data_IF_666932084465
#
_entry.id   IF_666932084465
#
_cell.length_a   1.000
_cell.length_b   1.000
_cell.length_c   1.000
_cell.angle_alpha   90.00
_cell.angle_beta   90.00
_cell.angle_gamma   90.00
#
_symmetry.space_group_name_H-M   'P 1'
#
loop_
_entity.id
_entity.type
_entity.pdbx_description
1 polymer ?
#
# COMPACT_ATOMS: atom_id res chain seq x y z
N UNK A 1 22.10 -1.05 -46.26
CA UNK A 1 20.83 -1.49 -45.20
C UNK A 1 21.07 -1.22 -44.09
N UNK A 2 20.21 -0.02 -43.66
CA UNK A 2 20.30 0.65 -41.90
C UNK A 2 19.42 -0.38 -41.28
N UNK A 3 19.66 -1.30 -40.24
CA UNK A 3 18.78 -1.67 -39.36
C UNK A 3 18.24 -0.49 -38.35
N UNK A 4 17.58 0.18 -38.36
CA UNK A 4 16.76 0.96 -37.27
C UNK A 4 16.94 0.19 -36.20
N UNK A 5 17.52 0.22 -35.00
CA UNK A 5 17.02 -0.26 -33.56
C UNK A 5 15.66 1.10 -33.58
N UNK A 6 14.62 0.77 -33.04
CA UNK A 6 13.92 1.19 -32.38
C UNK A 6 13.88 1.33 -30.47
N UNK A 7 14.19 2.37 -30.23
CA UNK A 7 14.76 2.42 -28.71
C UNK A 7 13.52 1.73 -27.88
N UNK A 8 14.01 1.00 -27.11
CA UNK A 8 12.79 0.14 -26.10
C UNK A 8 12.01 0.93 -25.66
N UNK A 9 10.60 1.22 -26.32
CA UNK A 9 9.25 2.16 -25.53
C UNK A 9 8.99 2.19 -24.44
N UNK A 10 10.40 1.31 -23.52
CA UNK A 10 9.26 1.14 -21.76
C UNK A 10 11.05 1.83 -20.94
N UNK A 11 10.51 2.83 -20.68
CA UNK A 11 11.48 2.83 -19.25
C UNK A 11 11.08 1.92 -17.95
N UNK A 12 11.82 0.76 -17.79
CA UNK A 12 12.04 -0.21 -16.73
C UNK A 12 11.35 0.67 -15.57
N UNK A 13 10.07 0.78 -15.39
CA UNK A 13 9.93 1.58 -14.08
C UNK A 13 10.43 1.17 -12.96
N UNK A 14 11.37 2.14 -12.41
CA UNK A 14 11.52 2.03 -11.27
C UNK A 14 10.62 1.20 -10.38
N UNK A 15 11.35 -0.02 -9.14
CA UNK A 15 10.23 -0.46 -8.38
C UNK A 15 9.41 0.14 -7.84
N UNK A 16 8.13 0.51 -8.30
CA UNK A 16 7.32 1.36 -7.31
C UNK A 16 7.83 0.68 -6.14
N UNK A 17 8.13 1.84 -5.22
CA UNK A 17 8.03 1.51 -3.38
C UNK A 17 7.46 1.28 -3.54
N UNK A 18 7.14 0.15 -2.03
CA UNK A 18 6.61 -0.91 -1.17
C UNK A 18 5.45 0.28 -1.28
N UNK A 19 4.20 0.23 -1.24
CA UNK A 19 2.96 0.96 -0.80
C UNK A 19 2.64 1.64 0.34
N UNK A 20 3.44 0.84 1.31
CA UNK A 20 2.77 1.20 2.75
C UNK A 20 4.78 0.22 3.16
N UNK A 21 5.34 1.07 4.53
CA UNK A 21 6.31 0.93 5.38
C UNK A 21 6.14 0.60 6.39
N UNK A 22 6.47 -0.16 7.73
CA UNK A 22 6.01 -0.61 8.81
C UNK A 22 6.99 -0.79 9.70
N UNK A 23 7.36 -0.10 10.68
CA UNK A 23 8.36 -0.68 11.61
C UNK A 23 7.64 -1.95 12.56
N UNK A 24 8.74 -2.58 13.28
CA UNK A 24 8.36 -3.37 14.46
C UNK A 24 7.43 -2.53 15.16
N UNK A 25 6.66 -3.26 16.21
CA UNK A 25 5.80 -3.08 17.39
C UNK A 25 6.91 -2.96 18.61
N UNK A 26 7.07 -1.67 19.21
CA UNK A 26 7.62 -0.97 19.98
C UNK A 26 6.86 -0.48 21.35
N UNK A 27 7.56 -0.93 22.48
CA UNK A 27 6.65 -0.11 23.49
C UNK A 27 6.78 1.61 24.00
N UNK A 28 5.84 2.34 23.54
CA UNK A 28 5.83 4.11 23.95
C UNK A 28 4.76 3.71 24.97
N UNK A 29 5.33 4.70 25.66
CA UNK A 29 4.35 5.70 26.96
C UNK A 29 3.23 4.34 27.25
N UNK A 30 3.80 3.11 27.43
CA UNK A 30 2.79 2.10 28.20
C UNK A 30 2.15 1.35 27.01
N UNK A 31 1.99 1.65 25.69
CA UNK A 31 1.06 1.30 24.58
C UNK A 31 1.61 0.84 23.41
N UNK A 32 1.88 -0.54 23.10
CA UNK A 32 2.42 -1.01 22.14
C UNK A 32 2.37 0.11 20.76
N UNK A 33 3.10 0.21 19.40
CA UNK A 33 3.24 1.35 19.01
C UNK A 33 4.02 0.95 17.80
N UNK A 34 3.85 1.42 16.75
CA UNK A 34 4.52 1.12 15.27
C UNK A 34 4.08 2.53 14.42
N UNK A 35 5.23 2.94 13.56
CA UNK A 35 5.10 3.76 12.75
C UNK A 35 4.93 2.79 11.48
N UNK A 36 3.97 3.97 10.82
CA UNK A 36 3.09 3.05 9.33
C UNK A 36 3.29 4.80 8.87
N UNK A 37 4.00 4.61 7.26
CA UNK A 37 4.62 5.50 6.33
C UNK A 37 3.70 4.39 4.74
N UNK A 38 2.73 5.37 4.58
CA UNK A 38 1.81 5.06 3.68
C UNK A 38 0.96 6.52 3.16
N UNK A 39 0.10 5.80 1.77
CA UNK A 39 -0.38 6.78 1.25
C UNK A 39 -1.34 7.21 2.22
N UNK A 40 -2.43 8.26 2.10
CA UNK A 40 -3.53 8.68 2.69
C UNK A 40 -4.67 8.14 2.95
N UNK A 41 -5.49 6.69 1.49
CA UNK A 41 -6.13 6.38 2.04
C UNK A 41 -6.16 5.31 3.11
N UNK A 42 -4.79 4.63 2.79
CA UNK A 42 -4.20 3.32 4.01
C UNK A 42 -4.27 4.09 4.98
N UNK A 43 -3.69 5.01 5.57
CA UNK A 43 -3.62 5.70 6.86
C UNK A 43 -5.06 6.01 7.08
N UNK A 44 -5.72 6.35 6.38
CA UNK A 44 -7.51 6.62 7.03
C UNK A 44 -7.91 4.98 7.14
N UNK A 45 -8.50 4.05 6.32
CA UNK A 45 -8.21 2.39 6.24
C UNK A 45 -7.80 1.98 7.56
N UNK A 46 -6.62 2.12 7.99
CA UNK A 46 -5.81 1.90 9.45
C UNK A 46 -6.64 2.30 10.63
N UNK A 47 -7.10 3.36 10.42
CA UNK A 47 -7.81 4.28 11.10
C UNK A 47 -9.04 3.98 12.07
N UNK A 48 -9.68 3.31 11.09
CA UNK A 48 -10.61 2.54 11.17
C UNK A 48 -10.98 1.31 11.68
N UNK A 49 -9.68 0.61 12.07
CA UNK A 49 -9.49 -0.58 12.45
C UNK A 49 -9.62 -0.59 13.95
N UNK A 50 -10.46 -1.79 14.84
CA UNK A 50 -10.96 -1.53 15.67
C UNK A 50 -9.72 -2.29 16.86
N UNK A 51 -8.31 -2.66 16.16
CA UNK A 51 -7.11 -3.13 16.74
C UNK A 51 -6.20 -1.97 17.09
N UNK A 52 -6.51 -0.54 16.20
CA UNK A 52 -5.58 0.46 16.91
C UNK A 52 -6.51 1.52 17.83
N UNK A 53 -5.94 2.15 18.08
CA UNK A 53 -6.52 3.48 18.89
C UNK A 53 -6.55 4.48 18.07
N UNK A 54 -7.20 4.92 17.59
CA UNK A 54 -7.85 5.86 16.87
C UNK A 54 -6.76 7.06 16.94
N UNK A 55 -6.35 7.77 16.05
CA UNK A 55 -5.21 8.37 15.99
C UNK A 55 -5.76 9.64 15.93
N UNK A 56 -6.47 10.75 16.77
CA UNK A 56 -6.87 12.00 16.54
C UNK A 56 -6.44 13.06 16.01
N UNK A 57 -5.91 12.79 14.38
CA UNK A 57 -5.45 14.22 13.71
C UNK A 57 -6.01 15.48 14.18
N UNK A 58 -5.23 16.37 14.79
CA UNK A 58 -5.96 17.52 14.53
C UNK A 58 -6.07 17.98 13.50
N UNK A 59 -7.06 18.60 13.17
CA UNK A 59 -7.57 18.99 12.19
C UNK A 59 -6.42 20.23 10.93
N UNK A 60 -5.49 20.81 11.98
CA UNK A 60 -4.51 21.91 11.87
C UNK A 60 -3.06 20.99 11.53
N UNK A 61 -2.99 19.94 12.20
CA UNK A 61 -1.61 19.36 12.19
C UNK A 61 -1.57 18.32 10.62
N UNK A 62 -1.57 18.93 9.21
CA UNK A 62 -1.45 18.20 8.29
C UNK A 62 -0.08 17.46 8.25
N UNK A 63 0.51 16.82 8.97
CA UNK A 63 1.58 16.22 9.08
C UNK A 63 2.48 16.41 7.46
N UNK A 64 3.00 16.88 6.93
CA UNK A 64 3.82 16.80 5.68
C UNK A 64 4.63 15.50 5.04
N UNK A 65 3.48 14.83 5.67
CA UNK A 65 4.22 13.04 5.53
C UNK A 65 3.81 12.21 5.41
N UNK A 66 3.21 10.72 4.63
CA UNK A 66 2.29 10.22 5.58
C UNK A 66 2.86 8.91 5.63
N UNK A 67 3.92 9.50 7.04
CA UNK A 67 4.20 8.19 8.49
C UNK A 67 3.02 8.93 9.57
N UNK A 68 2.75 7.89 9.98
CA UNK A 68 1.97 8.32 10.98
C UNK A 68 2.09 7.07 12.12
N UNK A 69 2.13 7.56 13.56
CA UNK A 69 2.38 6.95 14.74
C UNK A 69 0.85 6.07 14.97
N UNK A 70 1.04 4.67 14.84
CA UNK A 70 -0.43 4.02 15.36
C UNK A 70 0.28 3.03 16.70
N UNK A 71 -1.21 3.29 17.32
CA UNK A 71 -0.55 2.70 19.15
C UNK A 71 -2.05 1.23 18.70
N UNK A 72 -1.58 0.67 19.10
CA UNK A 72 -2.52 -0.96 19.12
C UNK A 72 -3.55 -0.73 20.70
N UNK A 73 -4.68 -1.25 20.70
CA UNK A 73 -5.62 -1.36 21.40
C UNK A 73 -4.81 -2.23 22.35
N UNK A 74 -4.74 -2.27 23.56
CA UNK A 74 -4.56 -2.67 24.72
C UNK A 74 -5.29 -4.00 24.93
N UNK A 75 -6.71 -4.07 24.53
CA UNK A 75 -7.33 -5.33 24.27
C UNK A 75 -7.14 -6.66 23.89
N UNK A 76 -5.84 -6.02 22.72
CA UNK A 76 -5.56 -7.35 21.47
C UNK A 76 -4.05 -7.35 22.15
N UNK A 77 -3.47 -8.77 21.64
CA UNK A 77 -2.13 -9.52 21.45
C UNK A 77 -1.16 -7.96 20.19
N UNK A 78 -0.72 -7.60 21.44
CA UNK A 78 0.38 -6.87 20.31
C UNK A 78 1.07 -7.30 18.98
N UNK A 79 1.57 -8.11 19.23
CA UNK A 79 2.24 -8.90 18.03
C UNK A 79 1.59 -9.90 16.99
N UNK A 80 -0.33 -10.51 17.19
CA UNK A 80 -1.00 -10.63 16.65
C UNK A 80 -1.56 -9.82 15.96
N UNK A 81 -1.67 -8.60 16.44
CA UNK A 81 -2.40 -7.45 15.55
C UNK A 81 -1.63 -7.13 14.42
N UNK A 82 -0.25 -6.36 15.03
CA UNK A 82 0.97 -6.18 14.01
C UNK A 82 0.84 -6.91 13.04
N UNK A 83 0.95 -8.80 13.50
CA UNK A 83 1.03 -9.17 11.82
C UNK A 83 -0.41 -9.20 11.50
N UNK A 84 -0.91 -9.32 11.64
CA UNK A 84 -2.59 -9.32 11.04
C UNK A 84 -2.93 -7.89 10.31
N UNK A 85 -2.86 -6.80 11.00
CA UNK A 85 -2.21 -5.36 9.93
C UNK A 85 -1.46 -5.51 9.07
N UNK A 86 -0.36 -6.19 9.20
CA UNK A 86 0.92 -5.88 8.24
C UNK A 86 0.30 -7.24 7.11
N UNK A 87 -0.41 -8.02 6.67
CA UNK A 87 -0.29 -9.20 6.54
C UNK A 87 -1.94 -8.40 5.49
N UNK A 88 -3.15 -7.77 6.20
CA UNK A 88 -4.17 -7.01 5.34
C UNK A 88 -3.48 -5.94 4.63
N UNK A 89 -2.84 -4.89 5.29
CA UNK A 89 -1.96 -3.97 4.16
C UNK A 89 -1.18 -4.89 2.56
N UNK A 90 -0.62 -5.87 3.14
CA UNK A 90 0.43 -6.54 1.82
C UNK A 90 -0.51 -7.40 1.20
N UNK A 91 -1.61 -7.71 1.63
CA UNK A 91 -2.88 -8.28 0.55
C UNK A 91 -3.47 -7.03 -0.47
N UNK A 92 -4.11 -6.09 0.16
CA UNK A 92 -4.73 -5.21 -0.16
C UNK A 92 -3.93 -4.66 -1.67
N UNK A 93 -2.75 -3.89 -0.64
CA UNK A 93 -1.83 -3.42 -1.85
C UNK A 93 -1.21 -4.75 -2.75
N UNK A 94 -1.39 -5.48 -2.97
CA UNK A 94 -1.07 -6.60 -4.11
C UNK A 94 -2.21 -6.50 -4.73
N UNK A 95 -3.43 -5.70 -4.55
CA UNK A 95 -4.72 -5.80 -5.99
C UNK A 95 -3.95 -4.73 -6.91
N UNK A 96 -3.49 -4.74 -7.74
CA UNK A 96 -3.04 -3.89 -8.98
C UNK A 96 -4.16 -3.47 -9.44
N UNK A 97 -4.32 -1.97 -9.36
CA UNK A 97 -5.42 -1.71 -10.74
C UNK A 97 -4.84 -1.67 -11.95
N UNK A 98 -5.52 -2.94 -12.56
CA UNK A 98 -5.00 -2.36 -14.02
C UNK A 98 -5.26 -0.99 -14.95
N UNK A 99 -4.51 -0.24 -15.12
CA UNK A 99 -4.67 0.72 -15.64
C UNK A 99 -5.85 0.22 -17.18
N UNK A 100 -6.23 1.36 -17.69
CA UNK A 100 -7.36 1.49 -18.91
C UNK A 100 -6.52 0.38 -20.11
N UNK A 101 -4.93 0.82 -20.38
CA UNK A 101 -4.02 0.27 -21.13
C UNK A 101 -3.67 -1.42 -21.47
N UNK A 102 -4.02 -1.63 -19.71
CA UNK A 102 -4.03 -2.87 -19.84
C UNK A 102 -5.13 -3.82 -20.01
N UNK A 103 -6.38 -3.31 -19.57
CA UNK A 103 -7.74 -3.51 -20.13
C UNK A 103 -7.70 -3.66 -21.64
N UNK A 104 -7.15 -2.67 -22.40
CA UNK A 104 -7.44 -2.81 -24.00
C UNK A 104 -6.63 -4.05 -24.42
N UNK A 105 -5.36 -3.78 -23.83
CA UNK A 105 -4.42 -5.19 -24.03
C UNK A 105 -5.11 -6.84 -23.93
N UNK A 106 -5.86 -6.98 -23.16
CA UNK A 106 -6.65 -8.10 -22.92
C UNK A 106 -7.59 -7.94 -23.72
N UNK A 107 -8.19 -7.34 -23.88
CA UNK A 107 -9.36 -7.17 -24.93
C UNK A 107 -8.98 -7.70 -26.38
N UNK A 108 -7.99 -6.88 -26.68
CA UNK A 108 -7.41 -7.26 -27.90
C UNK A 108 -6.57 -8.76 -27.96
N UNK A 109 -5.94 -9.28 -26.68
CA UNK A 109 -5.60 -10.40 -27.19
C UNK A 109 -6.74 -11.28 -26.96
N UNK A 110 -7.80 -11.41 -26.15
CA UNK A 110 -9.09 -12.08 -26.11
C UNK A 110 -9.54 -12.02 -27.60
N UNK A 111 -9.89 -10.74 -28.52
CA UNK A 111 -10.43 -10.88 -29.81
C UNK A 111 -9.64 -11.52 -30.79
N UNK A 112 -8.27 -11.98 -30.91
CA UNK A 112 -7.40 -12.91 -31.34
C UNK A 112 -7.43 -14.04 -31.57
N UNK A 113 -8.12 -14.96 -30.83
CA UNK A 113 -8.37 -16.29 -30.74
C UNK A 113 -9.58 -16.34 -31.30
N UNK A 114 -10.67 -15.87 -31.83
CA UNK A 114 -11.76 -16.32 -32.25
C UNK A 114 -11.73 -16.01 -34.30
N UNK A 115 -10.47 -15.59 -34.74
CA UNK A 115 -10.18 -16.06 -36.02
C UNK A 115 -9.44 -16.65 -36.17
N UNK A 116 -9.56 -18.32 -35.88
CA UNK A 116 -9.21 -20.00 -36.69
C UNK A 116 -10.41 -20.14 -37.29
#
# INVERSE_FOLDING_TARGET
>A
MNVNFEPDRFPSLPPRPKPFHMTDAALQNGLWSFWLTADEPILQYVSNLNCVLSFTGSPFLRRPGGRVMVSINPRYDHLEAWNWIYNTLEGETQIVDLGETWEQAIDWACQSEDEI
#
